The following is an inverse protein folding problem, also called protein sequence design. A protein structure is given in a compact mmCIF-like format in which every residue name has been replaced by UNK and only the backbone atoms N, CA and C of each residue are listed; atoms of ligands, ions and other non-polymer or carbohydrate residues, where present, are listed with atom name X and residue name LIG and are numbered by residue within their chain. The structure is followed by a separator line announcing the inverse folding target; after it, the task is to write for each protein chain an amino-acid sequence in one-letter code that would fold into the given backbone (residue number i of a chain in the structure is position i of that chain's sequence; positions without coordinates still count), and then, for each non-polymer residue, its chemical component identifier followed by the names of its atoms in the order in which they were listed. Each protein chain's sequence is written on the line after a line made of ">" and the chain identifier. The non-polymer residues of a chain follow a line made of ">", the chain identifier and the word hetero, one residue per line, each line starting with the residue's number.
data_IF_879953874016
#
_entry.id   IF_879953874016
#
_cell.length_a   1.000
_cell.length_b   1.000
_cell.length_c   1.000
_cell.angle_alpha   90.00
_cell.angle_beta   90.00
_cell.angle_gamma   90.00
#
_symmetry.space_group_name_H-M   'P 1'
#
loop_
_entity.id
_entity.type
_entity.pdbx_description
1 polymer ?
#
# COMPACT_ATOMS: atom_id res chain seq x y z
N UNK A 1 -16.87 17.88 2.10
CA UNK A 1 -15.65 17.72 2.44
C UNK A 1 -15.22 19.22 2.48
N UNK A 2 -14.00 18.98 3.79
CA UNK A 2 -13.42 21.18 3.30
C UNK A 2 -12.56 21.07 3.22
N UNK A 3 -12.60 21.60 1.67
CA UNK A 3 -11.11 21.78 1.03
C UNK A 3 -10.20 22.85 2.02
N UNK A 4 -8.95 22.54 2.47
CA UNK A 4 -7.92 23.47 3.19
C UNK A 4 -8.02 24.62 2.18
N UNK A 5 -8.25 25.50 2.94
CA UNK A 5 -8.09 27.69 2.13
C UNK A 5 -6.82 27.56 1.82
N UNK A 6 -5.45 27.14 1.91
CA UNK A 6 -4.43 27.45 1.68
C UNK A 6 -4.14 26.88 0.21
N UNK A 7 -4.63 25.60 0.01
CA UNK A 7 -4.25 24.86 -1.03
C UNK A 7 -5.40 25.71 -2.17
N UNK A 8 -6.59 26.19 -1.64
CA UNK A 8 -7.23 26.62 -3.36
C UNK A 8 -6.52 27.80 -3.41
N UNK A 9 -6.35 28.60 -2.42
CA UNK A 9 -5.80 30.13 -2.97
C UNK A 9 -4.47 29.87 -3.86
N UNK A 10 -3.49 28.82 -3.59
CA UNK A 10 -2.10 28.85 -4.19
C UNK A 10 -2.79 28.19 -5.42
N UNK A 11 -3.83 27.41 -6.03
CA UNK A 11 -4.45 26.84 -7.74
C UNK A 11 -4.87 27.68 -7.79
N UNK A 12 -5.68 28.26 -7.60
CA UNK A 12 -6.49 29.55 -8.28
C UNK A 12 -5.58 30.94 -8.58
N UNK A 13 -4.42 31.21 -7.93
CA UNK A 13 -3.53 32.22 -8.18
C UNK A 13 -2.15 32.02 -9.04
N UNK A 14 -2.21 30.79 -9.77
CA UNK A 14 -1.45 30.61 -10.29
C UNK A 14 0.04 30.00 -10.16
N UNK A 15 -0.26 30.23 -8.67
CA UNK A 15 1.32 30.01 -7.78
C UNK A 15 1.84 29.15 -7.98
N UNK A 16 0.97 28.07 -8.76
CA UNK A 16 1.25 26.43 -8.51
C UNK A 16 1.76 26.36 -10.22
N UNK A 17 3.32 25.63 -10.04
CA UNK A 17 3.99 24.82 -11.78
C UNK A 17 3.57 23.77 -12.11
N UNK A 18 3.34 23.53 -11.22
CA UNK A 18 2.59 22.00 -11.52
C UNK A 18 1.17 21.24 -11.55
N UNK A 19 0.77 20.67 -12.35
CA UNK A 19 -0.90 20.36 -12.18
C UNK A 19 -1.46 19.95 -11.12
N UNK A 20 -2.71 20.15 -10.99
CA UNK A 20 -3.28 19.32 -9.58
C UNK A 20 -3.84 18.38 -9.78
N UNK A 21 -3.76 17.18 -8.68
CA UNK A 21 -3.92 16.19 -8.80
C UNK A 21 -5.18 15.98 -8.66
N UNK A 22 -5.23 14.87 -10.05
CA UNK A 22 -7.15 14.71 -9.97
C UNK A 22 -8.18 14.51 -8.89
N UNK A 23 -7.83 13.87 -7.61
CA UNK A 23 -8.33 14.25 -6.49
C UNK A 23 -8.50 15.15 -5.99
N UNK A 24 -7.59 16.24 -6.29
CA UNK A 24 -8.14 17.85 -5.76
C UNK A 24 -9.54 18.43 -6.36
N UNK A 25 -8.90 18.13 -8.30
CA UNK A 25 -9.89 18.80 -9.37
C UNK A 25 -11.65 18.23 -8.74
N UNK A 26 -11.62 16.99 -8.54
CA UNK A 26 -12.67 16.07 -8.58
C UNK A 26 -13.18 16.75 -7.44
N UNK A 27 -12.87 16.81 -5.85
CA UNK A 27 -13.06 17.52 -4.86
C UNK A 27 -13.83 19.27 -5.38
N UNK A 28 -12.52 19.81 -6.08
CA UNK A 28 -13.17 21.17 -6.19
C UNK A 28 -14.40 21.14 -7.06
N UNK A 29 -14.29 20.43 -8.34
CA UNK A 29 -15.80 20.70 -9.38
C UNK A 29 -16.44 19.89 -8.29
N UNK A 30 -17.10 19.00 -7.58
CA UNK A 30 -18.21 18.64 -6.97
C UNK A 30 -18.49 19.18 -5.95
N UNK A 31 -18.08 20.07 -5.43
CA UNK A 31 -17.70 21.41 -4.20
C UNK A 31 -18.29 21.92 -5.26
N UNK A 32 -17.82 22.82 -6.26
CA UNK A 32 -18.51 23.93 -6.84
C UNK A 32 -20.10 23.79 -7.54
N UNK A 33 -20.02 22.36 -7.77
CA UNK A 33 -20.66 21.98 -8.40
C UNK A 33 -22.44 21.95 -7.65
N UNK A 34 -22.48 21.28 -6.10
CA UNK A 34 -23.20 21.38 -5.23
C UNK A 34 -23.54 22.96 -4.85
N UNK A 35 -22.76 23.89 -4.93
CA UNK A 35 -22.53 25.03 -4.06
C UNK A 35 -23.42 26.02 -5.49
N UNK A 36 -23.47 25.33 -6.27
CA UNK A 36 -24.45 25.91 -7.75
C UNK A 36 -25.62 26.00 -7.79
N UNK A 37 -25.91 24.69 -7.00
CA UNK A 37 -26.99 24.27 -6.87
C UNK A 37 -28.03 24.50 -5.52
N UNK A 38 -27.02 24.91 -4.73
CA UNK A 38 -27.81 25.63 -3.67
C UNK A 38 -28.03 27.02 -4.05
N UNK A 39 -26.76 27.55 -4.85
CA UNK A 39 -26.96 29.09 -5.19
C UNK A 39 -28.45 29.21 -6.49
N UNK A 40 -28.97 27.85 -7.06
CA UNK A 40 -29.91 28.24 -8.11
C UNK A 40 -29.00 28.80 -9.54
N UNK A 41 -27.42 28.37 -9.37
CA UNK A 41 -27.03 28.64 -10.55
C UNK A 41 -27.27 27.58 -11.70
N UNK A 42 -27.17 27.67 -12.89
CA UNK A 42 -27.14 26.59 -13.94
C UNK A 42 -25.95 26.14 -13.68
N UNK A 43 -26.13 25.17 -13.18
CA UNK A 43 -24.78 24.32 -13.60
C UNK A 43 -24.59 23.32 -14.93
N UNK A 44 -25.34 23.01 -16.16
CA UNK A 44 -25.32 23.10 -17.11
C UNK A 44 -24.22 23.43 -17.97
N UNK A 45 -23.83 24.64 -17.63
CA UNK A 45 -22.22 24.64 -18.65
C UNK A 45 -21.43 24.92 -17.77
N UNK A 46 -21.39 23.81 -16.59
CA UNK A 46 -19.87 23.33 -16.05
C UNK A 46 -19.56 22.15 -16.67
N UNK A 47 -20.63 21.60 -17.51
CA UNK A 47 -19.91 20.02 -17.84
C UNK A 47 -19.72 18.71 -17.15
N UNK A 48 -19.98 17.69 -17.13
CA UNK A 48 -20.01 16.66 -16.39
C UNK A 48 -18.26 16.15 -15.76
N UNK A 49 -18.47 15.43 -14.48
CA UNK A 49 -16.95 14.87 -14.03
C UNK A 49 -16.38 14.35 -14.94
N UNK A 50 -16.82 13.51 -15.96
CA UNK A 50 -16.04 12.82 -17.05
C UNK A 50 -14.90 14.14 -18.28
N UNK A 51 -15.87 14.65 -18.27
CA UNK A 51 -15.34 16.20 -19.46
C UNK A 51 -14.03 17.13 -18.55
N UNK A 52 -14.23 17.15 -17.29
CA UNK A 52 -13.47 17.18 -16.71
C UNK A 52 -12.10 17.09 -16.22
N UNK A 53 -12.43 15.05 -16.59
CA UNK A 53 -11.72 14.34 -16.07
C UNK A 53 -10.65 14.57 -17.65
N UNK A 54 -11.12 14.33 -18.61
CA UNK A 54 -10.73 14.01 -19.89
C UNK A 54 -9.34 15.80 -20.18
N UNK A 55 -10.36 16.77 -19.73
CA UNK A 55 -9.62 18.47 -19.36
C UNK A 55 -7.97 18.09 -18.52
N UNK A 56 -8.38 17.37 -17.57
CA UNK A 56 -7.14 17.40 -16.78
C UNK A 56 -5.90 16.13 -17.14
N UNK A 57 -6.53 15.15 -17.77
CA UNK A 57 -5.48 14.04 -18.10
C UNK A 57 -4.67 15.09 -19.87
N UNK A 58 -5.39 15.70 -20.45
CA UNK A 58 -4.32 16.50 -21.41
C UNK A 58 -3.79 17.83 -21.16
N UNK A 59 -4.36 18.48 -19.84
CA UNK A 59 -3.29 19.32 -19.15
C UNK A 59 -2.10 18.76 -18.63
N UNK A 60 -2.50 17.38 -17.87
CA UNK A 60 -1.87 16.52 -16.95
C UNK A 60 -0.41 16.17 -17.86
N UNK A 61 -0.87 15.67 -19.22
CA UNK A 61 0.13 14.80 -20.25
C UNK A 61 0.51 15.31 -21.31
N UNK A 62 0.27 16.99 -21.73
CA UNK A 62 0.43 18.00 -21.92
C UNK A 62 2.31 18.73 -21.11
N UNK A 63 1.46 18.80 -19.61
CA UNK A 63 2.94 19.14 -18.54
C UNK A 63 3.59 18.13 -18.20
N UNK A 64 3.52 16.95 -19.00
CA UNK A 64 4.57 15.67 -18.73
C UNK A 64 5.66 15.72 -19.85
N UNK A 65 4.60 16.25 -20.93
CA UNK A 65 5.41 16.25 -22.61
C UNK A 65 6.48 17.73 -22.21
N UNK A 66 6.08 18.53 -21.64
CA UNK A 66 7.20 19.50 -21.40
C UNK A 66 8.37 19.48 -20.74
N UNK A 67 9.34 19.37 -21.49
CA UNK A 67 11.08 19.44 -21.06
C UNK A 67 11.18 21.26 -21.00
N UNK A 68 11.60 22.32 -20.35
CA UNK A 68 11.79 23.39 -20.62
C UNK A 68 12.54 23.79 -21.62
N UNK A 69 11.83 24.65 -22.74
CA UNK A 69 13.12 25.00 -23.61
C UNK A 69 14.01 25.95 -23.14
N UNK A 70 15.26 25.90 -22.71
CA UNK A 70 16.35 27.12 -22.81
C UNK A 70 16.09 28.01 -23.80
N UNK A 71 15.81 29.08 -23.63
CA UNK A 71 15.56 29.96 -24.22
C UNK A 71 17.08 30.48 -25.53
N UNK A 72 16.61 30.34 -27.00
CA UNK A 72 17.17 31.35 -27.48
C UNK A 72 16.36 31.80 -28.83
N UNK A 73 15.81 32.87 -29.29
CA UNK A 73 16.29 33.27 -30.35
C UNK A 73 14.86 33.41 -31.12
N UNK A 74 14.14 33.94 -31.20
CA UNK A 74 13.30 34.83 -32.68
C UNK A 74 13.33 34.63 -33.73
N UNK A 75 12.34 33.82 -34.53
CA UNK A 75 12.08 34.24 -35.85
C UNK A 75 13.09 33.86 -37.18
N UNK A 76 12.91 33.29 -38.11
CA UNK A 76 11.95 33.52 -39.48
C UNK A 76 12.18 32.53 -40.50
N UNK A 77 11.80 32.20 -41.96
CA UNK A 77 10.84 31.51 -42.68
C UNK A 77 11.97 30.76 -43.01
N UNK A 78 11.81 29.29 -43.54
CA UNK A 78 12.05 28.58 -44.86
C UNK A 78 13.45 28.94 -45.81
N UNK A 79 14.19 28.08 -45.93
CA UNK A 79 15.41 28.07 -47.45
C UNK A 79 15.34 26.29 -47.16
N UNK A 80 15.08 25.79 -48.27
CA UNK A 80 15.30 24.54 -48.51
C UNK A 80 16.89 23.91 -48.32
N UNK A 81 17.33 22.79 -48.77
CA UNK A 81 19.05 22.17 -48.09
C UNK A 81 19.99 22.13 -49.25
N UNK A 82 21.46 22.45 -48.68
CA UNK A 82 22.23 22.09 -49.55
C UNK A 82 23.04 21.14 -48.70
N UNK A 83 23.40 19.86 -49.60
CA UNK A 83 24.57 18.73 -49.52
C UNK A 83 25.61 18.47 -48.27
N UNK A 84 25.51 17.18 -48.01
CA UNK A 84 26.66 16.73 -47.55
C UNK A 84 27.77 17.19 -47.02
N UNK A 85 28.04 17.14 -46.18
CA UNK A 85 29.35 17.50 -45.60
C UNK A 85 29.99 15.73 -45.00
N UNK A 86 31.15 15.31 -45.17
CA UNK A 86 31.94 14.27 -45.00
C UNK A 86 32.17 14.41 -43.61
N UNK A 87 31.97 13.09 -42.93
CA UNK A 87 32.59 12.88 -41.54
C UNK A 87 34.41 12.50 -41.26
N UNK A 88 34.77 13.30 -40.27
CA UNK A 88 36.30 13.16 -40.21
C UNK A 88 36.91 11.80 -40.16
N UNK A 89 37.93 11.12 -40.52
CA UNK A 89 38.67 10.04 -40.35
C UNK A 89 38.56 9.65 -38.82
N UNK A 90 38.40 8.79 -38.27
CA UNK A 90 39.00 8.05 -36.98
C UNK A 90 40.81 8.13 -36.57
N UNK A 91 40.51 9.32 -35.60
CA UNK A 91 42.20 9.30 -34.41
C UNK A 91 42.67 8.27 -34.30
N UNK A 92 44.22 7.53 -34.46
CA UNK A 92 44.91 6.60 -34.35
C UNK A 92 45.16 6.78 -32.66
N UNK A 93 44.34 5.34 -31.82
CA UNK A 93 44.83 5.21 -30.70
C UNK A 93 46.19 5.04 -30.24
N UNK A 94 46.92 5.59 -29.32
CA UNK A 94 47.97 5.18 -28.77
C UNK A 94 48.09 3.88 -28.19
N UNK A 95 49.28 3.20 -28.98
CA UNK A 95 49.42 1.67 -28.24
C UNK A 95 50.58 1.66 -26.47
N UNK A 96 49.25 1.88 -25.70
CA UNK A 96 49.48 1.59 -24.32
C UNK A 96 49.20 0.56 -23.33
N UNK A 97 48.45 0.12 -23.98
CA UNK A 97 47.33 -0.58 -23.02
C UNK A 97 47.94 -1.92 -22.49
N UNK A 98 47.91 -2.75 -21.53
CA UNK A 98 48.21 -4.18 -21.34
C UNK A 98 47.30 -4.77 -21.42
N UNK A 99 47.98 -6.21 -21.91
CA UNK A 99 46.37 -7.10 -22.33
C UNK A 99 46.10 -6.92 -20.95
N UNK A 100 44.14 -7.31 -21.21
CA UNK A 100 43.73 -7.81 -20.40
C UNK A 100 43.62 -9.05 -20.05
N UNK A 101 43.73 -9.64 -18.37
CA UNK A 101 43.85 -10.45 -17.97
C UNK A 101 42.45 -11.50 -18.41
N UNK A 102 43.03 -12.58 -19.26
CA UNK A 102 42.01 -13.59 -20.01
C UNK A 102 41.02 -14.45 -18.64
N UNK A 103 39.79 -14.83 -18.47
CA UNK A 103 39.55 -15.42 -17.24
C UNK A 103 39.94 -17.14 -17.53
N UNK A 104 40.60 -17.61 -16.52
CA UNK A 104 41.34 -18.82 -16.43
C UNK A 104 39.69 -19.67 -16.26
N UNK A 105 39.65 -20.76 -17.03
CA UNK A 105 38.18 -21.99 -17.12
C UNK A 105 38.42 -22.50 -15.32
N UNK A 106 37.68 -22.53 -14.52
CA UNK A 106 37.86 -22.89 -13.36
C UNK A 106 37.22 -24.88 -13.80
N UNK A 107 38.28 -25.57 -13.56
CA UNK A 107 37.81 -26.93 -13.11
C UNK A 107 36.84 -27.60 -12.60
N UNK A 108 36.01 -27.86 -13.13
CA UNK A 108 34.58 -28.42 -12.45
C UNK A 108 34.92 -29.88 -12.36
N UNK A 109 35.93 -30.41 -11.64
CA UNK A 109 36.10 -31.46 -11.48
C UNK A 109 36.31 -32.23 -9.90
N UNK A 110 34.81 -32.44 -9.28
CA UNK A 110 34.63 -32.88 -7.78
C UNK A 110 33.57 -33.23 -8.08
N UNK A 111 33.50 -34.82 -8.48
CA UNK A 111 32.37 -36.12 -7.93
C UNK A 111 32.17 -36.45 -6.83
N UNK A 112 31.52 -36.25 -5.78
CA UNK A 112 31.23 -37.05 -4.81
C UNK A 112 31.55 -39.01 -5.20
N UNK A 113 32.65 -39.30 -4.50
CA UNK A 113 32.92 -40.87 -4.04
C UNK A 113 31.49 -41.17 -3.35
N UNK A 114 31.37 -42.79 -3.89
CA UNK A 114 29.95 -43.02 -3.59
C UNK A 114 30.67 -43.65 -2.06
N UNK A 115 30.23 -43.23 -0.55
CA UNK A 115 30.10 -44.12 0.07
C UNK A 115 29.89 -45.46 0.51
N UNK A 116 30.74 -46.56 0.90
CA UNK A 116 30.33 -48.03 1.27
C UNK A 116 29.55 -48.05 2.23
N UNK A 117 28.89 -49.31 1.53
CA UNK A 117 27.98 -50.14 2.43
C UNK A 117 27.98 -51.03 3.39
N UNK A 118 27.86 -50.36 5.22
CA UNK A 118 28.18 -51.38 5.72
C UNK A 118 28.13 -50.99 7.40
N UNK A 119 26.25 -50.50 7.86
CA UNK A 119 26.35 -50.68 8.94
C UNK A 119 24.81 -50.97 9.37
N UNK A 120 25.02 -52.31 10.43
CA UNK A 120 24.03 -52.71 10.82
C UNK A 120 22.93 -52.08 11.47
N UNK A 121 21.03 -52.93 11.83
CA UNK A 121 20.45 -52.13 11.93
C UNK A 121 20.36 -51.36 13.79
N UNK A 122 19.88 -50.94 13.92
CA UNK A 122 19.67 -51.07 16.14
C UNK A 122 18.08 -51.25 16.04
N UNK A 123 18.11 -52.04 16.79
CA UNK A 123 16.57 -52.83 17.44
C UNK A 123 15.96 -52.10 17.87
N UNK A 124 14.37 -51.90 17.58
CA UNK A 124 12.90 -51.67 18.17
C UNK A 124 12.47 -52.41 19.28
N UNK A 125 12.66 -52.02 20.07
CA UNK A 125 11.75 -53.04 21.34
C UNK A 125 10.79 -50.96 22.18
N UNK A 126 9.26 -51.22 22.76
CA UNK A 126 8.47 -52.09 22.77
C UNK A 126 8.28 -51.92 24.41
N UNK A 127 6.99 -51.55 24.09
CA UNK A 127 5.89 -51.07 25.03
C UNK A 127 5.72 -51.61 26.42
N UNK A 128 5.36 -50.97 27.12
CA UNK A 128 4.36 -50.84 28.01
C UNK A 128 4.26 -51.20 29.91
N UNK A 129 3.35 -51.15 30.64
CA UNK A 129 1.99 -50.52 30.65
C UNK A 129 1.74 -49.67 31.69
N UNK A 130 0.84 -48.55 31.72
CA UNK A 130 -0.80 -49.06 31.49
C UNK A 130 -0.62 -49.18 33.53
N UNK A 131 -2.00 -48.05 34.25
CA UNK A 131 -2.74 -48.14 35.09
C UNK A 131 -3.24 -46.84 34.98
N UNK A 132 -4.51 -46.60 34.62
CA UNK A 132 -5.96 -47.11 34.94
C UNK A 132 -6.71 -45.98 35.19
N UNK A 133 -7.78 -45.21 34.63
CA UNK A 133 -9.11 -45.44 34.59
C UNK A 133 -9.80 -44.19 35.40
N UNK A 134 -10.60 -43.16 35.39
CA UNK A 134 -11.75 -43.71 34.16
C UNK A 134 -12.37 -41.82 34.31
N UNK A 135 -13.55 -41.28 34.32
CA UNK A 135 -13.81 -40.27 33.40
C UNK A 135 -14.88 -39.46 33.50
N UNK A 136 -14.86 -37.96 32.96
CA UNK A 136 -16.41 -36.95 32.85
C UNK A 136 -16.18 -36.48 31.99
N UNK A 137 -17.32 -36.52 31.25
CA UNK A 137 -17.58 -36.06 30.23
C UNK A 137 -18.80 -34.79 30.58
N UNK A 138 -19.63 -34.26 29.60
CA UNK A 138 -18.91 -33.04 28.97
C UNK A 138 -20.34 -31.72 29.61
N UNK A 139 -19.58 -30.21 29.96
CA UNK A 139 -20.62 -29.52 29.29
C UNK A 139 -19.72 -28.00 29.87
N UNK A 140 -19.89 -26.77 29.11
CA UNK A 140 -19.33 -25.52 29.25
C UNK A 140 -19.00 -24.32 29.69
N UNK A 141 -18.36 -23.60 28.66
CA UNK A 141 -18.35 -22.38 29.10
C UNK A 141 -16.62 -21.85 28.30
N UNK A 142 -16.60 -21.38 27.22
CA UNK A 142 -16.93 -20.14 26.87
C UNK A 142 -16.59 -18.98 28.28
N UNK A 143 -15.33 -18.48 28.24
CA UNK A 143 -15.48 -17.49 29.03
C UNK A 143 -15.45 -16.44 28.26
N UNK A 144 -16.53 -15.22 28.43
CA UNK A 144 -16.52 -13.90 27.72
C UNK A 144 -15.30 -12.86 28.71
N UNK A 145 -14.86 -12.59 27.83
CA UNK A 145 -14.00 -11.00 28.36
C UNK A 145 -15.23 -10.20 28.63
N UNK A 146 -15.11 -9.97 29.83
CA UNK A 146 -16.45 -8.69 30.48
C UNK A 146 -15.54 -7.35 30.13
N UNK A 147 -16.49 -6.60 29.47
CA UNK A 147 -15.82 -4.79 29.78
C UNK A 147 -15.95 -4.51 31.16
N UNK A 148 -14.93 -3.67 32.26
CA UNK A 148 -15.46 -2.99 33.06
C UNK A 148 -16.81 -1.82 33.26
N UNK A 149 -17.17 -2.24 34.33
CA UNK A 149 -18.55 -1.70 34.51
C UNK A 149 -18.03 -0.39 35.18
N UNK A 150 -18.43 0.86 34.89
CA UNK A 150 -18.29 2.05 35.68
C UNK A 150 -19.56 2.02 36.81
N UNK A 151 -18.98 2.83 38.06
CA UNK A 151 -19.06 2.75 38.99
C UNK A 151 -20.38 3.77 39.44
N UNK A 152 -21.83 3.80 39.58
CA UNK A 152 -22.36 4.40 40.19
C UNK A 152 -22.47 5.02 41.52
N UNK A 153 -22.61 5.95 42.12
CA UNK A 153 -22.88 6.98 43.10
C UNK A 153 -22.66 8.70 43.11
N UNK A 154 -23.57 9.10 43.91
CA UNK A 154 -24.56 9.40 44.35
C UNK A 154 -25.33 10.33 44.17
N UNK A 155 -26.84 10.10 43.94
CA UNK A 155 -27.95 11.44 44.45
C UNK A 155 -27.99 11.26 45.52
N UNK A 156 -28.25 12.49 46.43
CA UNK A 156 -29.56 13.38 46.40
C UNK A 156 -30.36 13.94 46.30
N UNK A 157 -31.59 13.88 46.38
CA UNK A 157 -32.78 14.55 45.40
C UNK A 157 -33.35 16.25 46.47
N UNK A 158 -34.46 16.81 45.96
CA UNK A 158 -34.00 18.09 46.14
C UNK A 158 -34.99 19.06 46.77
N UNK A 159 -34.68 20.30 46.86
CA UNK A 159 -35.40 21.60 47.75
C UNK A 159 -35.27 22.65 46.60
N UNK A 160 -36.74 23.06 46.40
CA UNK A 160 -37.50 24.13 46.22
C UNK A 160 -36.97 25.53 45.96
N UNK A 161 -37.46 26.19 44.80
CA UNK A 161 -38.03 27.20 44.49
C UNK A 161 -37.20 28.35 44.71
N UNK A 162 -36.49 29.38 44.23
CA UNK A 162 -36.97 30.71 43.92
C UNK A 162 -36.85 31.28 42.64
N UNK A 163 -37.35 32.23 42.55
CA UNK A 163 -37.83 32.86 41.24
C UNK A 163 -36.74 33.50 40.91
N UNK A 164 -36.63 33.78 39.56
CA UNK A 164 -35.11 34.79 39.21
C UNK A 164 -35.46 36.15 39.66
N UNK A 165 -34.48 37.23 38.58
CA UNK A 165 -34.86 38.22 38.03
C UNK A 165 -33.85 38.00 36.83
N UNK A 166 -34.18 38.79 35.82
CA UNK A 166 -33.80 39.84 34.62
C UNK A 166 -32.25 39.21 33.77
N UNK A 167 -32.44 39.28 32.10
CA UNK A 167 -31.78 38.81 31.45
C UNK A 167 -30.36 40.26 31.56
N UNK A 168 -29.24 39.43 32.27
CA UNK A 168 -27.74 40.01 32.44
C UNK A 168 -26.95 38.92 31.42
N UNK A 169 -26.56 39.79 30.23
CA UNK A 169 -25.07 39.62 29.63
C UNK A 169 -24.63 38.24 29.78
N UNK A 170 -24.81 37.56 28.14
CA UNK A 170 -24.11 37.02 28.07
C UNK A 170 -22.62 36.83 28.00
N UNK A 171 -21.37 36.48 28.86
CA UNK A 171 -20.13 37.07 28.36
C UNK A 171 -20.33 36.60 27.28
N UNK A 172 -19.30 37.50 26.51
CA UNK A 172 -18.44 37.09 25.17
C UNK A 172 -17.60 35.63 25.06
N UNK A 173 -17.62 35.07 24.38
CA UNK A 173 -16.46 34.04 24.33
C UNK A 173 -14.72 34.28 24.17
N UNK A 174 -14.66 34.20 25.42
CA UNK A 174 -13.03 34.64 25.38
C UNK A 174 -12.29 34.22 24.51
N UNK A 175 -11.52 34.30 23.47
CA UNK A 175 -10.98 33.90 22.62
C UNK A 175 -10.08 33.06 23.24
N UNK A 176 -10.00 31.70 23.20
CA UNK A 176 -8.75 30.67 23.64
C UNK A 176 -7.31 30.74 23.30
N UNK A 177 -6.92 31.91 23.60
CA UNK A 177 -5.21 32.10 23.90
C UNK A 177 -4.49 31.09 24.84
N UNK A 178 -4.64 30.13 24.21
CA UNK A 178 -3.95 29.04 24.77
C UNK A 178 -4.15 27.47 24.33
N UNK A 179 -4.55 27.26 22.90
CA UNK A 179 -4.30 26.10 22.15
C UNK A 179 -2.44 26.30 22.14
N UNK A 180 -1.48 25.04 23.07
CA UNK A 180 0.05 25.41 23.08
C UNK A 180 0.04 24.87 21.75
N UNK A 181 1.23 25.35 20.61
CA UNK A 181 1.52 24.47 19.87
C UNK A 181 1.92 23.04 20.11
N UNK A 182 1.39 22.03 19.59
CA UNK A 182 1.80 20.43 19.40
C UNK A 182 3.45 20.45 19.60
N UNK A 183 3.81 19.99 21.02
CA UNK A 183 4.88 19.85 20.84
C UNK A 183 5.52 19.45 19.09
N UNK A 184 6.47 19.92 18.97
CA UNK A 184 7.21 19.52 17.70
C UNK A 184 7.47 17.81 17.74
N UNK A 185 6.81 16.85 16.75
CA UNK A 185 7.05 15.84 16.37
C UNK A 185 8.70 14.74 16.62
N UNK A 186 8.74 14.42 17.57
CA UNK A 186 10.50 14.05 18.20
C UNK A 186 11.04 13.75 16.73
N UNK A 187 12.93 13.95 16.76
CA UNK A 187 13.28 13.17 15.69
C UNK A 187 13.39 11.80 15.80
N UNK A 188 13.06 11.39 16.82
CA UNK A 188 12.57 9.89 16.52
C UNK A 188 11.40 9.22 16.10
N UNK A 189 10.39 9.97 16.08
CA UNK A 189 9.17 9.52 15.60
C UNK A 189 8.88 10.21 14.10
N UNK A 190 10.07 10.92 13.95
CA UNK A 190 9.70 11.57 12.14
C UNK A 190 10.57 9.97 11.42
N UNK A 191 11.72 9.67 12.28
CA UNK A 191 12.40 8.79 11.42
C UNK A 191 11.55 7.12 10.98
N UNK A 192 10.62 6.94 12.20
CA UNK A 192 9.78 5.93 12.57
C UNK A 192 8.91 6.09 11.66
N UNK A 193 8.44 7.32 11.30
CA UNK A 193 7.28 7.74 10.45
C UNK A 193 7.80 7.42 8.62
N UNK A 194 9.23 7.79 8.26
CA UNK A 194 9.81 7.60 7.30
C UNK A 194 10.06 6.37 6.82
N UNK A 195 10.42 5.51 7.98
CA UNK A 195 10.75 3.87 7.83
C UNK A 195 9.35 3.30 7.30
N UNK A 196 8.56 3.24 8.38
CA UNK A 196 7.05 2.48 8.51
C UNK A 196 5.80 3.22 7.71
N UNK A 197 6.00 4.67 7.90
CA UNK A 197 4.99 5.40 7.57
C UNK A 197 3.62 5.16 8.30
N UNK A 198 2.26 5.81 8.25
CA UNK A 198 1.27 6.08 9.51
C UNK A 198 0.93 4.56 10.10
N UNK A 199 0.65 4.15 9.07
CA UNK A 199 -0.08 2.81 9.17
C UNK A 199 0.95 1.61 9.93
N UNK A 200 2.37 1.35 9.50
CA UNK A 200 3.21 0.91 9.53
C UNK A 200 3.59 1.03 11.31
N UNK A 201 3.48 2.24 11.16
CA UNK A 201 4.01 3.25 12.63
C UNK A 201 3.19 2.26 13.67
N UNK A 202 1.69 2.88 13.67
CA UNK A 202 0.70 1.96 14.81
C UNK A 202 0.63 0.47 14.15
N UNK A 203 1.33 -0.45 13.53
CA UNK A 203 1.14 -1.74 14.01
C UNK A 203 2.43 -2.00 15.00
N UNK A 204 3.87 -0.77 14.34
CA UNK A 204 5.16 -0.90 15.08
C UNK A 204 4.84 -1.29 16.67
N UNK A 205 3.64 0.10 17.03
CA UNK A 205 3.18 0.30 18.41
C UNK A 205 2.83 -0.54 18.96
N UNK A 206 1.58 -1.37 18.49
CA UNK A 206 0.71 -3.13 18.55
C UNK A 206 1.30 -3.87 18.74
N UNK A 207 2.58 -3.90 18.67
CA UNK A 207 3.25 -5.43 17.95
C UNK A 207 4.20 -5.79 18.78
N UNK A 208 4.19 -7.21 19.56
CA UNK A 208 5.48 -7.55 20.50
C UNK A 208 6.49 -7.43 20.32
N UNK A 209 7.50 -7.18 20.66
CA UNK A 209 8.75 -7.53 19.97
C UNK A 209 9.35 -8.87 19.95
N UNK A 210 8.76 -9.58 21.30
CA UNK A 210 8.76 -11.08 21.77
C UNK A 210 8.13 -12.25 20.44
N UNK A 211 7.33 -11.46 20.13
CA UNK A 211 6.38 -12.53 19.33
C UNK A 211 7.41 -12.57 17.42
N UNK A 212 7.62 -13.83 17.45
CA UNK A 212 7.97 -14.16 16.47
C UNK A 212 7.08 -13.16 14.77
N UNK A 213 6.26 -13.98 14.90
CA UNK A 213 4.99 -13.60 14.06
C UNK A 213 4.87 -12.15 13.49
N UNK A 214 5.11 -10.80 14.82
CA UNK A 214 5.11 -9.98 14.72
C UNK A 214 6.20 -9.05 14.31
N UNK A 215 7.41 -9.78 14.45
CA UNK A 215 9.02 -9.48 13.86
C UNK A 215 8.76 -9.72 12.31
N UNK A 216 7.98 -10.43 11.70
CA UNK A 216 8.30 -11.04 10.72
C UNK A 216 7.11 -10.14 10.04
N UNK A 217 6.23 -9.49 10.80
CA UNK A 217 5.33 -8.43 9.88
C UNK A 217 5.87 -7.25 9.64
N UNK A 218 7.19 -6.73 10.63
CA UNK A 218 7.92 -5.71 10.72
C UNK A 218 8.96 -5.38 9.96
N UNK A 219 9.37 -6.94 9.61
CA UNK A 219 10.32 -7.20 8.57
C UNK A 219 10.42 -7.07 7.37
N UNK A 220 8.92 -7.66 6.82
CA UNK A 220 8.50 -7.73 5.62
C UNK A 220 7.88 -5.78 5.06
N UNK A 221 7.55 -5.20 6.14
CA UNK A 221 7.09 -3.74 6.19
C UNK A 221 8.47 -3.04 5.58
N UNK A 222 9.24 -3.64 6.35
CA UNK A 222 10.96 -2.38 6.40
C UNK A 222 11.45 -2.78 5.02
N UNK A 223 11.31 -3.93 5.32
CA UNK A 223 12.07 -4.20 3.77
C UNK A 223 11.30 -4.21 2.46
N UNK A 224 9.76 -4.20 2.21
CA UNK A 224 9.07 -3.93 1.06
C UNK A 224 9.06 -2.11 0.81
N UNK A 225 9.47 -1.41 2.23
CA UNK A 225 10.32 -0.21 1.87
C UNK A 225 11.74 0.23 1.99
N UNK A 226 12.59 -0.42 1.14
CA UNK A 226 13.69 -0.37 1.23
C UNK A 226 14.58 0.27 2.32
N UNK A 227 14.33 -0.74 3.45
CA UNK A 227 14.95 -0.12 4.95
C UNK A 227 15.57 -1.43 5.34
N UNK A 228 16.85 -2.18 4.29
CA UNK A 228 17.11 -4.11 4.98
C UNK A 228 17.75 -3.86 5.81
N UNK A 229 18.29 -3.29 6.20
CA UNK A 229 19.09 -3.18 7.81
C UNK A 229 18.03 -3.35 8.82
N UNK A 230 17.28 -2.11 8.61
CA UNK A 230 15.97 -2.60 9.54
C UNK A 230 15.37 -3.76 9.93
N UNK A 231 15.32 -4.28 8.32
CA UNK A 231 14.57 -5.71 8.01
C UNK A 231 15.48 -6.87 8.85
N UNK A 232 16.90 -6.42 8.68
CA UNK A 232 17.68 -7.62 9.05
C UNK A 232 17.67 -7.75 10.87
N UNK A 233 17.45 -6.91 11.38
CA UNK A 233 17.24 -7.11 13.09
C UNK A 233 16.02 -7.68 13.25
N UNK A 234 14.64 -7.54 12.58
CA UNK A 234 13.29 -7.76 12.89
C UNK A 234 13.44 -9.41 12.56
N UNK A 235 14.11 -9.70 10.80
CA UNK A 235 14.18 -11.44 10.74
C UNK A 235 14.94 -11.92 12.05
N UNK A 236 16.07 -11.15 12.25
CA UNK A 236 16.95 -12.14 13.17
C UNK A 236 16.10 -12.47 14.39
N UNK A 237 15.38 -11.88 15.13
CA UNK A 237 14.51 -11.77 15.89
C UNK A 237 13.06 -12.71 15.83
N UNK A 238 12.63 -12.67 15.03
CA UNK A 238 11.89 -13.91 14.07
C UNK A 238 12.34 -15.03 13.89
N UNK A 239 13.89 -15.29 13.83
CA UNK A 239 14.11 -16.59 13.90
C UNK A 239 14.60 -17.16 14.93
N UNK A 240 15.13 -15.92 15.97
CA UNK A 240 15.30 -16.40 17.36
C UNK A 240 14.34 -17.12 18.32
N UNK A 241 12.97 -16.71 17.71
CA UNK A 241 11.60 -16.92 18.14
C UNK A 241 10.94 -17.86 17.48
N UNK A 242 11.76 -18.49 16.68
CA UNK A 242 11.43 -20.08 15.97
C UNK A 242 10.68 -19.71 14.94
N UNK A 243 10.41 -18.74 14.33
CA UNK A 243 9.76 -18.55 13.10
C UNK A 243 11.34 -18.77 11.69
N UNK A 244 10.95 -20.32 11.12
CA UNK A 244 12.03 -20.35 9.84
C UNK A 244 11.82 -20.13 8.66
N UNK A 245 10.56 -19.41 8.41
CA UNK A 245 10.42 -18.64 7.33
C UNK A 245 11.42 -16.81 7.19
N UNK A 246 11.29 -16.76 8.62
CA UNK A 246 12.28 -15.59 8.61
C UNK A 246 13.92 -16.00 8.28
N UNK A 247 14.29 -16.93 8.29
CA UNK A 247 15.66 -17.96 7.99
C UNK A 247 15.68 -17.80 6.56
N UNK A 248 14.63 -18.22 5.63
CA UNK A 248 14.31 -18.58 4.42
C UNK A 248 14.20 -17.06 3.57
N UNK A 249 13.39 -16.06 3.97
CA UNK A 249 13.46 -14.50 3.58
C UNK A 249 14.28 -13.92 3.56
N UNK A 250 15.63 -13.91 4.88
CA UNK A 250 16.80 -13.83 5.37
C UNK A 250 18.02 -13.97 4.12
N UNK A 251 17.59 -15.29 4.01
CA UNK A 251 19.22 -15.63 2.73
C UNK A 251 18.07 -15.82 1.29
N UNK A 252 17.04 -15.47 1.15
CA UNK A 252 16.47 -15.47 -0.48
C UNK A 252 17.35 -14.73 -1.70
N UNK A 253 17.50 -15.14 -2.49
CA UNK A 253 18.47 -13.86 -3.42
C UNK A 253 17.86 -13.11 -3.80
N UNK A 254 16.33 -13.19 -3.81
CA UNK A 254 15.56 -11.84 -4.03
C UNK A 254 14.44 -11.69 -2.96
N UNK A 255 15.12 -10.90 -1.55
CA UNK A 255 13.86 -11.08 -0.70
C UNK A 255 12.81 -10.12 -0.21
N UNK A 256 13.05 -9.07 -1.83
CA UNK A 256 11.80 -8.23 -1.80
C UNK A 256 10.39 -8.95 -2.63
N UNK A 257 10.73 -9.95 -3.08
CA UNK A 257 9.90 -10.75 -3.87
C UNK A 257 9.20 -11.70 -3.12
N UNK A 258 10.17 -12.29 -2.42
CA UNK A 258 9.66 -13.28 -1.48
C UNK A 258 8.47 -12.28 -0.60
N UNK A 259 9.21 -11.16 0.00
CA UNK A 259 8.44 -10.15 0.67
C UNK A 259 7.04 -9.92 0.83
N UNK A 260 7.14 -9.68 -0.88
CA UNK A 260 5.59 -9.21 -1.32
C UNK A 260 4.39 -10.51 -1.17
N UNK A 261 5.03 -11.47 -1.25
CA UNK A 261 4.27 -12.90 -0.81
C UNK A 261 3.78 -13.01 0.61
N UNK A 262 4.56 -12.74 1.58
CA UNK A 262 4.22 -12.60 3.01
C UNK A 262 3.40 -11.58 3.21
N UNK A 263 3.78 -10.19 2.67
CA UNK A 263 2.72 -9.48 2.49
C UNK A 263 1.48 -9.68 2.52
N UNK A 264 1.22 -10.17 1.24
CA UNK A 264 -0.15 -10.66 0.55
C UNK A 264 -0.61 -11.72 1.68
N UNK A 265 -0.28 -12.62 2.31
CA UNK A 265 -0.37 -13.36 2.67
C UNK A 265 -1.12 -12.73 4.87
N UNK A 266 -0.12 -11.61 5.45
CA UNK A 266 -0.78 -10.71 5.69
C UNK A 266 -1.92 -10.12 5.79
N UNK A 267 -1.86 -9.45 4.35
CA UNK A 267 -3.12 -8.89 4.34
C UNK A 267 -4.14 -10.00 4.43
N UNK A 268 -3.95 -11.14 4.00
CA UNK A 268 -5.45 -11.93 4.09
C UNK A 268 -5.17 -12.69 5.81
N UNK A 269 -4.66 -12.93 6.18
CA UNK A 269 -5.10 -13.09 7.81
C UNK A 269 -5.68 -11.90 8.41
N UNK A 270 -5.37 -10.62 7.93
CA UNK A 270 -5.91 -9.14 8.68
C UNK A 270 -7.24 -8.83 8.23
N UNK A 271 -7.74 -9.60 6.89
CA UNK A 271 -8.68 -9.51 6.16
C UNK A 271 -9.83 -10.36 7.13
N UNK A 272 -9.16 -11.87 7.14
CA UNK A 272 -9.98 -12.83 7.76
C UNK A 272 -10.32 -12.61 9.15
N UNK A 273 -9.31 -12.29 10.15
CA UNK A 273 -9.36 -11.66 11.30
C UNK A 273 -10.85 -11.41 11.91
N UNK A 274 -11.01 -11.71 13.35
CA UNK A 274 -12.27 -11.64 13.59
C UNK A 274 -12.10 -10.22 14.99
N UNK A 275 -12.30 -9.05 14.77
CA UNK A 275 -13.06 -8.63 14.12
C UNK A 275 -12.04 -8.28 12.84
N UNK A 276 -12.28 -8.07 11.68
CA UNK A 276 -11.61 -7.76 10.50
C UNK A 276 -10.63 -6.37 10.70
N UNK A 277 -9.32 -6.44 10.72
CA UNK A 277 -8.75 -5.16 10.24
C UNK A 277 -8.60 -4.69 9.04
N UNK A 278 -9.74 -4.42 8.67
CA UNK A 278 -9.41 -3.84 6.78
C UNK A 278 -8.33 -2.66 6.48
N UNK A 279 -8.21 -1.81 7.81
CA UNK A 279 -6.97 -0.94 7.22
C UNK A 279 -5.86 -1.17 7.02
N UNK A 280 -5.29 -2.41 7.77
CA UNK A 280 -4.35 -3.52 7.86
C UNK A 280 -3.92 -4.24 6.92
N UNK A 281 -5.13 -4.59 6.33
CA UNK A 281 -5.08 -5.52 5.12
C UNK A 281 -4.87 -4.89 4.06
N UNK A 282 -5.51 -3.57 3.74
CA UNK A 282 -5.18 -2.64 2.67
C UNK A 282 -3.56 -2.18 2.68
N UNK A 283 -2.98 -1.92 3.22
CA UNK A 283 -1.66 -1.77 3.38
C UNK A 283 -0.76 -2.82 3.64
N UNK A 284 -1.17 -4.18 3.48
CA UNK A 284 -0.38 -5.13 3.30
C UNK A 284 -0.12 -5.39 1.38
N UNK A 285 -2.00 -5.19 1.40
CA UNK A 285 -1.48 -5.31 -0.29
C UNK A 285 -1.07 -4.10 -0.90
N UNK A 286 -1.14 -3.09 -0.44
CA UNK A 286 -0.45 -1.99 -1.56
C UNK A 286 0.85 -1.86 -1.06
N UNK A 287 1.36 -2.97 0.16
CA UNK A 287 3.24 -3.06 -0.28
C UNK A 287 3.45 -4.19 -1.47
N UNK A 288 2.30 -5.12 -1.16
CA UNK A 288 2.72 -6.38 -2.05
C UNK A 288 2.24 -5.96 -3.73
N UNK A 289 1.35 -5.20 -4.14
CA UNK A 289 0.96 -5.01 -5.48
C UNK A 289 2.10 -3.72 -5.81
N UNK A 290 2.70 -2.98 -4.93
CA UNK A 290 3.65 -2.28 -5.34
C UNK A 290 4.83 -2.78 -5.84
N UNK A 291 5.56 -4.23 -5.45
CA UNK A 291 6.50 -4.77 -6.24
C UNK A 291 5.83 -5.94 -7.45
N UNK A 292 4.64 -5.55 -7.39
CA UNK A 292 4.12 -6.73 -8.92
C UNK A 292 3.53 -7.82 -8.31
N UNK A 293 3.04 -8.09 -6.91
CA UNK A 293 2.06 -9.15 -6.48
C UNK A 293 0.84 -8.96 -7.34
N UNK A 294 0.42 -10.03 -7.93
CA UNK A 294 -0.61 -9.93 -8.63
C UNK A 294 -1.79 -10.09 -7.53
N UNK A 295 -1.93 -11.05 -7.16
CA UNK A 295 -2.82 -11.71 -6.09
C UNK A 295 -3.53 -10.11 -5.27
N UNK A 296 -2.13 -9.31 -4.91
CA UNK A 296 -2.39 -8.42 -3.71
C UNK A 296 -3.16 -7.42 -4.78
N UNK A 297 -2.74 -7.20 -6.04
CA UNK A 297 -2.89 -6.13 -6.74
C UNK A 297 -5.10 -6.39 -7.05
N UNK A 298 -5.41 -7.39 -7.32
CA UNK A 298 -6.70 -7.82 -7.50
C UNK A 298 -7.28 -7.72 -6.82
N UNK A 299 -6.81 -7.96 -5.13
CA UNK A 299 -7.52 -7.69 -4.34
C UNK A 299 -7.89 -5.98 -3.89
N UNK A 300 -6.74 -4.86 -3.85
CA UNK A 300 -6.88 -3.59 -4.35
C UNK A 300 -8.17 -3.92 -5.36
N UNK A 301 -8.21 -4.12 -6.67
CA UNK A 301 -8.95 -4.14 -7.73
C UNK A 301 -10.89 -3.95 -7.23
N UNK A 302 -10.47 -5.42 -6.49
CA UNK A 302 -11.92 -5.67 -5.91
C UNK A 302 -12.30 -4.17 -4.82
N UNK A 303 -11.01 -3.89 -4.30
CA UNK A 303 -11.71 -3.06 -2.75
C UNK A 303 -12.13 -1.75 -3.17
N UNK A 304 -11.24 -1.21 -4.33
CA UNK A 304 -11.61 0.03 -5.07
C UNK A 304 -13.06 0.46 -5.45
N UNK A 305 -13.04 -1.36 -6.39
CA UNK A 305 -14.93 -1.43 -6.75
C UNK A 305 -15.99 -1.06 -5.79
N UNK A 306 -15.68 -1.68 -4.75
CA UNK A 306 -16.61 -1.72 -3.59
C UNK A 306 -16.59 -0.06 -2.91
N UNK A 307 -15.66 0.46 -3.63
CA UNK A 307 -16.05 2.23 -3.62
C UNK A 307 -16.46 2.84 -4.70
N UNK A 308 -16.77 2.20 -5.35
CA UNK A 308 -17.12 2.85 -6.91
C UNK A 308 -15.76 3.86 -7.24
N UNK A 309 -14.84 3.05 -7.19
CA UNK A 309 -13.43 3.83 -7.80
C UNK A 309 -12.84 3.02 -9.12
N UNK A 310 -13.87 2.85 -9.89
CA UNK A 310 -13.71 1.69 -11.33
C UNK A 310 -12.35 2.19 -11.55
N UNK A 311 -12.00 3.20 -12.36
CA UNK A 311 -10.33 3.80 -13.33
C UNK A 311 -9.25 3.47 -12.31
N UNK A 312 -9.79 3.25 -10.92
CA UNK A 312 -8.54 2.71 -9.83
C UNK A 312 -8.58 1.11 -9.77
N UNK A 313 -9.50 0.84 -9.79
CA UNK A 313 -9.92 -0.84 -9.44
C UNK A 313 -9.13 -1.48 -11.43
N UNK A 314 -9.44 -0.91 -12.40
CA UNK A 314 -9.15 -1.16 -13.48
C UNK A 314 -7.37 -1.09 -13.80
N UNK A 315 -7.31 -0.29 -13.60
CA UNK A 315 -5.58 0.39 -13.05
C UNK A 315 -4.92 -1.37 -12.28
N UNK A 316 -5.38 -1.54 -11.24
CA UNK A 316 -4.99 -2.60 -10.10
C UNK A 316 -5.08 -4.02 -11.13
N UNK A 317 -6.82 -4.28 -11.66
CA UNK A 317 -6.80 -5.31 -12.69
C UNK A 317 -5.81 -5.91 -13.39
N UNK A 318 -5.51 -4.65 -14.26
CA UNK A 318 -4.39 -4.81 -15.77
C UNK A 318 -3.06 -4.67 -14.89
N UNK A 319 -2.71 -4.56 -13.99
CA UNK A 319 -1.45 -4.43 -13.14
C UNK A 319 -1.11 -6.41 -12.54
N UNK A 320 -2.16 -6.80 -12.06
CA UNK A 320 -2.28 -7.86 -11.68
C UNK A 320 -2.68 -8.72 -12.83
N UNK A 321 -3.17 -8.70 -14.20
CA UNK A 321 -3.11 -9.49 -15.42
C UNK A 321 -1.59 -9.35 -15.85
N UNK A 322 -1.15 -8.57 -15.98
CA UNK A 322 0.38 -8.25 -16.10
C UNK A 322 1.53 -9.01 -15.67
N UNK A 323 0.93 -9.06 -14.34
CA UNK A 323 1.42 -10.05 -13.39
C UNK A 323 1.40 -11.51 -13.28
N UNK A 324 0.53 -11.90 -13.63
CA UNK A 324 0.05 -13.40 -14.40
C UNK A 324 -1.04 -13.66 -13.54
N UNK A 325 -2.13 -12.93 -12.64
CA UNK A 325 -3.08 -13.49 -11.99
C UNK A 325 -4.20 -14.12 -13.26
N UNK A 326 -4.41 -15.28 -13.32
CA UNK A 326 -5.47 -15.85 -14.33
C UNK A 326 -7.04 -15.18 -14.12
N UNK A 327 -7.08 -14.62 -12.78
CA UNK A 327 -9.13 -14.13 -12.87
C UNK A 327 -8.37 -12.49 -13.19
N UNK A 328 -7.75 -11.88 -12.79
CA UNK A 328 -6.94 -10.57 -13.34
C UNK A 328 -7.12 -11.05 -15.05
N UNK A 329 -6.91 -11.96 -15.74
CA UNK A 329 -6.80 -11.65 -17.10
C UNK A 329 -8.48 -12.25 -17.45
N UNK A 330 -8.67 -12.81 -16.71
CA UNK A 330 -10.38 -13.33 -17.33
C UNK A 330 -10.98 -12.35 -17.18
N UNK A 331 -11.40 -11.78 -16.42
CA UNK A 331 -12.02 -10.27 -15.93
C UNK A 331 -11.89 -9.26 -16.85
N UNK A 332 -10.60 -9.39 -17.58
CA UNK A 332 -10.02 -8.23 -18.51
C UNK A 332 -10.97 -8.75 -20.08
N UNK A 333 -10.51 -10.37 -20.40
CA UNK A 333 -10.52 -10.22 -21.73
C UNK A 333 -12.61 -10.46 -21.75
N UNK A 334 -12.80 -10.61 -20.61
CA UNK A 334 -14.85 -10.63 -20.67
C UNK A 334 -14.83 -9.53 -20.94
N UNK A 335 -14.37 -8.56 -20.42
CA UNK A 335 -14.66 -6.78 -20.60
C UNK A 335 -14.42 -6.61 -21.71
N UNK A 336 -13.28 -7.35 -22.51
CA UNK A 336 -12.62 -6.42 -23.51
C UNK A 336 -13.64 -7.19 -24.86
N UNK A 337 -13.93 -8.12 -24.99
CA UNK A 337 -14.93 -9.03 -25.68
C UNK A 337 -16.27 -8.77 -26.12
N UNK A 338 -16.63 -8.05 -24.98
CA UNK A 338 -18.25 -7.67 -25.42
C UNK A 338 -18.11 -6.39 -25.88
N UNK A 339 -17.36 -5.57 -26.05
CA UNK A 339 -17.38 -4.44 -26.78
C UNK A 339 -16.71 -3.80 -27.71
N UNK A 340 -14.91 -4.23 -27.54
CA UNK A 340 -13.89 -3.86 -28.29
C UNK A 340 -13.25 -2.90 -27.63
N UNK A 341 -13.48 -2.43 -26.35
CA UNK A 341 -13.51 -1.97 -25.12
C UNK A 341 -13.48 -2.43 -24.19
N UNK A 342 -12.79 -1.72 -22.91
CA UNK A 342 -13.27 -2.20 -21.59
C UNK A 342 -14.40 -1.44 -21.43
N UNK A 343 -15.30 -2.10 -20.68
CA UNK A 343 -16.78 -1.17 -20.52
C UNK A 343 -16.69 -1.29 -18.66
N UNK A 344 -16.92 -0.24 -17.98
CA UNK A 344 -16.30 -0.58 -16.92
C UNK A 344 -17.59 -1.16 -16.11
N UNK A 345 -19.17 -0.84 -16.91
CA UNK A 345 -19.91 -1.92 -16.11
C UNK A 345 -20.14 -3.29 -16.14
N UNK A 346 -19.60 -3.67 -17.43
CA UNK A 346 -19.54 -5.22 -17.24
C UNK A 346 -18.19 -5.35 -16.35
N UNK A 347 -16.76 -5.11 -16.45
CA UNK A 347 -16.10 -5.13 -15.41
C UNK A 347 -16.63 -5.55 -14.29
N UNK A 348 -17.57 -4.50 -13.51
CA UNK A 348 -17.87 -4.15 -12.34
C UNK A 348 -18.55 -5.38 -12.06
N UNK A 349 -19.58 -5.65 -13.10
CA UNK A 349 -20.39 -7.29 -12.58
C UNK A 349 -19.58 -8.69 -12.72
N UNK A 350 -18.22 -8.65 -13.72
CA UNK A 350 -17.64 -9.67 -13.89
C UNK A 350 -16.88 -9.75 -12.02
N UNK A 351 -16.06 -8.59 -11.95
CA UNK A 351 -15.59 -8.56 -10.52
C UNK A 351 -16.59 -8.88 -9.15
N UNK A 352 -17.52 -8.96 -9.33
CA UNK A 352 -18.64 -9.12 -8.17
C UNK A 352 -19.13 -10.48 -8.28
N UNK A 353 -19.38 -11.29 -9.74
CA UNK A 353 -19.31 -12.74 -9.60
C UNK A 353 -18.41 -13.43 -9.48
N UNK A 354 -17.20 -12.66 -8.65
CA UNK A 354 -16.45 -14.08 -9.25
C UNK A 354 -15.45 -14.13 -7.85
N UNK A 355 -15.66 -15.48 -7.28
CA UNK A 355 -15.11 -15.66 -5.96
C UNK A 355 -14.15 -15.12 -5.83
N UNK A 356 -13.45 -15.48 -4.05
CA UNK A 356 -12.20 -15.12 -3.40
C UNK A 356 -10.88 -15.80 -3.98
N UNK A 357 -10.18 -15.49 -4.82
CA UNK A 357 -8.88 -16.49 -4.86
C UNK A 357 -8.84 -17.69 -4.04
N UNK A 358 -8.64 -18.71 -4.47
CA UNK A 358 -7.83 -19.40 -3.53
C UNK A 358 -6.83 -19.40 -3.43
N UNK A 359 -6.30 -18.88 -2.12
CA UNK A 359 -4.37 -19.02 -1.77
C UNK A 359 -3.91 -20.29 -2.32
N UNK A 360 -2.98 -20.16 -3.31
CA UNK A 360 -2.12 -21.58 -3.74
C UNK A 360 -1.26 -21.88 -2.43
N UNK A 361 -2.09 -22.79 -1.92
CA UNK A 361 -0.99 -23.55 -0.50
C UNK A 361 0.23 -24.16 -1.21
N UNK A 362 1.15 -22.87 -0.21
CA UNK A 362 2.71 -23.38 -0.77
C UNK A 362 2.88 -24.12 -0.04
#
# INVERSE_FOLDING_TARGET
>A
MELRKSTVSDVLTGKRKRVPKWTFVHSFVTTCATAAEQGGLDVGGMGDIQAWYVCWRAAHDAAALTPLPALSGATALAVAPPAAVLAPPPQPVPADYPPRPQPVPADYSSRPQPVPADCPPRPVAGSAPAVGAEPADPASGVLPWRPRRSVPGDLPEPHLLHAGPGPSERPEPVPDEGAEPSEPVSEEERELLRIYGRTGLRLLRESDPADGRDCMRLAVVTLLRNHPDVARDWLRRAGDAGRHEATELFNHPRPEDRAAGHAYLHGIGYQEAEPPRVSYAMFFFRLAAARGHAGAAFRLAKAHRAHREDWTAEKWLRRAAEGGDPLAASVLDGARSATGGIDPALLADLLDRMPAPEVPQA
#
